data_IF_270513663944
#
_entry.id   IF_270513663944
#
_cell.length_a   1.000
_cell.length_b   1.000
_cell.length_c   1.000
_cell.angle_alpha   90.00
_cell.angle_beta   90.00
_cell.angle_gamma   90.00
#
_symmetry.space_group_name_H-M   'P 1'
#
loop_
_entity.id
_entity.type
_entity.pdbx_description
1 polymer ?
#
# COMPACT_ATOMS: atom_id res chain seq x y z
N UNK A 1 8.17 8.65 10.99
CA UNK A 1 8.10 7.18 12.17
C UNK A 1 8.54 6.37 11.96
N UNK A 2 8.89 5.57 10.79
CA UNK A 2 9.50 4.67 10.59
C UNK A 2 11.22 4.93 10.43
N UNK A 3 12.17 5.94 9.98
CA UNK A 3 13.57 6.20 10.64
C UNK A 3 13.80 6.27 12.13
N UNK A 4 12.32 6.88 12.80
CA UNK A 4 12.65 6.51 14.82
C UNK A 4 13.07 5.12 14.94
N UNK A 5 12.24 4.29 14.47
CA UNK A 5 12.23 2.95 14.70
C UNK A 5 13.15 2.16 14.00
N UNK A 6 13.59 2.63 13.57
CA UNK A 6 15.18 2.18 12.63
C UNK A 6 16.07 2.29 13.82
N UNK A 7 15.84 3.40 14.11
CA UNK A 7 16.69 4.30 15.41
C UNK A 7 17.00 3.37 16.49
N UNK A 8 15.76 3.30 17.22
CA UNK A 8 15.16 2.06 18.25
C UNK A 8 16.32 0.76 17.71
N UNK A 9 15.84 0.17 16.87
CA UNK A 9 16.02 -0.78 16.37
C UNK A 9 18.05 -0.80 16.25
N UNK A 10 18.39 0.15 16.33
CA UNK A 10 20.26 0.81 15.84
C UNK A 10 20.56 -0.08 14.68
N UNK A 11 19.34 -0.01 13.34
CA UNK A 11 19.28 -0.13 12.49
C UNK A 11 20.25 1.23 11.42
N UNK A 12 20.88 0.96 10.22
CA UNK A 12 21.66 1.58 9.93
C UNK A 12 20.50 2.43 8.46
N UNK A 13 19.52 2.68 8.84
CA UNK A 13 18.56 2.91 7.76
C UNK A 13 18.29 5.25 7.45
N UNK A 14 18.37 5.69 6.86
CA UNK A 14 18.48 6.73 6.63
C UNK A 14 17.35 7.07 5.59
N UNK A 15 17.10 8.59 4.66
CA UNK A 15 16.44 9.25 4.01
C UNK A 15 17.03 8.85 2.40
N UNK A 16 18.25 8.00 2.32
CA UNK A 16 18.83 8.08 1.29
C UNK A 16 17.94 6.28 1.03
N UNK A 17 17.85 5.72 1.66
CA UNK A 17 16.89 4.26 1.91
C UNK A 17 15.53 4.40 1.56
N UNK A 18 15.11 5.90 2.08
CA UNK A 18 14.02 5.80 1.82
C UNK A 18 13.32 5.99 -0.43
N UNK A 19 14.50 7.00 -0.14
CA UNK A 19 14.79 7.25 -1.46
C UNK A 19 14.97 6.31 -2.55
N UNK A 20 15.93 5.32 -2.35
CA UNK A 20 16.09 4.15 -3.17
C UNK A 20 14.74 3.41 -3.47
N UNK A 21 14.41 3.03 -2.16
CA UNK A 21 13.05 2.32 -2.02
C UNK A 21 11.74 2.87 -2.94
N UNK A 22 11.61 4.12 -2.93
CA UNK A 22 10.66 4.76 -3.42
C UNK A 22 10.83 4.99 -4.85
N UNK A 23 12.39 4.83 -5.28
CA UNK A 23 12.83 4.62 -6.87
C UNK A 23 12.51 3.41 -7.70
N UNK A 24 12.19 2.26 -6.95
CA UNK A 24 11.82 1.65 -7.59
C UNK A 24 10.43 0.25 -6.73
N UNK A 25 9.91 0.84 -6.08
CA UNK A 25 8.43 0.14 -5.46
C UNK A 25 7.48 1.23 -6.28
N UNK A 26 6.50 0.39 -7.22
CA UNK A 26 5.63 0.99 -8.05
C UNK A 26 4.85 1.31 -6.47
N UNK A 27 3.59 2.49 -7.12
CA UNK A 27 2.20 2.80 -6.83
C UNK A 27 1.12 1.63 -7.19
N UNK A 28 0.71 1.14 -6.19
CA UNK A 28 -0.57 0.24 -6.63
C UNK A 28 -1.59 0.35 -6.22
N UNK A 29 -1.75 1.81 -5.35
CA UNK A 29 -3.41 2.00 -4.67
C UNK A 29 -3.02 3.23 -4.57
N UNK A 30 -3.95 3.79 -4.90
CA UNK A 30 -4.15 5.29 -4.72
C UNK A 30 -5.70 5.86 -3.84
N UNK A 31 -5.31 5.93 -2.61
CA UNK A 31 -6.47 6.04 -1.33
C UNK A 31 -6.62 7.23 -0.78
N UNK A 32 -8.14 7.65 -0.51
CA UNK A 32 -8.34 9.14 -0.08
C UNK A 32 -7.31 9.75 0.80
N UNK A 33 -6.96 10.55 0.68
CA UNK A 33 -6.96 11.53 0.00
C UNK A 33 -6.53 11.73 -1.60
N UNK A 34 -5.74 10.62 -1.99
CA UNK A 34 -5.29 10.51 -3.29
C UNK A 34 -6.07 9.97 -4.23
N UNK A 35 -6.94 10.75 -5.42
CA UNK A 35 -7.44 10.28 -5.83
C UNK A 35 -6.99 9.61 -7.38
N UNK A 36 -7.72 8.52 -7.58
CA UNK A 36 -7.67 6.92 -8.66
C UNK A 36 -8.29 8.03 -9.81
N UNK A 37 -7.93 7.41 -11.43
CA UNK A 37 -8.70 7.27 -12.11
C UNK A 37 -9.67 7.03 -12.26
N UNK A 38 -10.84 7.32 -12.37
CA UNK A 38 -12.45 6.84 -12.28
C UNK A 38 -13.14 6.92 -10.83
N UNK A 39 -12.27 7.39 -9.88
CA UNK A 39 -13.05 7.72 -8.82
C UNK A 39 -12.04 7.61 -7.47
N UNK A 40 -12.28 8.43 -6.15
CA UNK A 40 -11.66 7.99 -5.26
C UNK A 40 -12.08 6.68 -4.30
N UNK A 41 -11.33 6.19 -4.01
CA UNK A 41 -11.43 4.80 -3.24
C UNK A 41 -11.10 5.16 -1.69
N UNK A 42 -11.61 4.45 -0.98
CA UNK A 42 -11.44 4.36 0.84
C UNK A 42 -11.20 2.93 1.05
N UNK A 43 -10.60 3.27 2.48
CA UNK A 43 -10.32 2.16 2.98
C UNK A 43 -11.04 0.35 3.20
N UNK A 44 -12.39 0.47 2.89
CA UNK A 44 -13.64 -0.25 2.62
C UNK A 44 -13.40 -0.59 0.87
N UNK A 45 -12.77 -0.29 0.62
CA UNK A 45 -12.37 0.07 -0.66
C UNK A 45 -11.32 -1.59 -0.82
N UNK A 46 -9.92 -0.86 -0.07
CA UNK A 46 -9.08 -1.51 0.13
C UNK A 46 -8.77 -2.89 0.42
N UNK A 47 -9.87 -3.06 1.44
CA UNK A 47 -10.86 -4.49 2.25
C UNK A 47 -11.38 -5.11 1.18
N UNK A 48 -12.01 -4.47 0.78
CA UNK A 48 -12.84 -5.38 -0.52
C UNK A 48 -11.79 -5.94 -1.75
N UNK A 49 -10.88 -5.14 -1.62
CA UNK A 49 -10.01 -5.92 -2.85
C UNK A 49 -8.88 -6.46 -2.21
N UNK A 50 -8.68 -7.07 -0.94
CA UNK A 50 -8.07 -7.77 -0.12
C UNK A 50 -6.77 -7.51 0.93
N UNK A 51 -7.25 -6.21 1.27
CA UNK A 51 -6.54 -5.39 2.62
C UNK A 51 -4.67 -5.80 1.62
N UNK A 52 -4.14 -5.48 3.10
CA UNK A 52 -2.59 -5.24 2.95
C UNK A 52 -1.93 -6.66 2.21
N UNK A 53 -2.68 -7.95 2.66
CA UNK A 53 -2.41 -9.06 1.78
C UNK A 53 -2.06 -8.98 0.51
N UNK A 54 -3.25 -8.54 0.07
CA UNK A 54 -3.16 -8.12 -1.39
C UNK A 54 -1.99 -7.63 -2.63
N UNK A 55 -2.08 -6.11 -1.51
CA UNK A 55 -1.02 -5.27 -2.21
C UNK A 55 0.29 -6.22 -2.17
N UNK A 56 0.75 -6.67 -0.67
CA UNK A 56 2.11 -7.47 -0.54
C UNK A 56 1.95 -8.17 -1.69
N UNK A 57 0.81 -9.25 -1.80
CA UNK A 57 1.15 -10.05 -3.14
C UNK A 57 1.15 -9.69 -4.44
N UNK A 58 0.76 -8.52 -4.38
CA UNK A 58 1.60 -7.70 -5.93
C UNK A 58 3.11 -7.64 -6.03
N UNK A 59 3.18 -6.99 -5.02
CA UNK A 59 4.72 -7.09 -4.51
C UNK A 59 5.26 -8.23 -4.72
N UNK A 60 4.98 -9.11 -3.88
CA UNK A 60 6.05 -10.77 -4.06
C UNK A 60 5.55 -10.93 -5.35
N UNK A 61 4.59 -10.93 -6.45
CA UNK A 61 5.11 -11.49 -7.35
C UNK A 61 5.68 -10.32 -7.96
N UNK A 62 6.24 -9.16 -8.42
CA UNK A 62 6.54 -8.60 -8.96
C UNK A 62 7.90 -8.81 -8.45
N UNK A 63 8.34 -8.85 -7.32
CA UNK A 63 9.99 -9.22 -7.06
C UNK A 63 10.45 -8.33 -5.80
N UNK A 64 9.69 -7.66 -5.35
CA UNK A 64 9.62 -6.35 -4.74
C UNK A 64 10.21 -6.41 -3.00
N UNK A 65 9.46 -7.81 -2.37
CA UNK A 65 9.48 -8.13 -1.36
C UNK A 65 10.58 -8.69 -0.73
N UNK A 66 11.35 -8.53 0.59
CA UNK A 66 12.73 -9.51 0.85
C UNK A 66 11.79 -10.96 1.61
N UNK A 67 11.95 -11.78 0.92
CA UNK A 67 11.17 -13.20 1.88
C UNK A 67 12.25 -13.40 2.77
N UNK A 68 13.27 -13.44 3.42
CA UNK A 68 14.27 -13.62 4.24
C UNK A 68 14.08 -12.65 5.81
N UNK A 69 12.73 -12.41 5.94
CA UNK A 69 11.72 -11.51 7.05
C UNK A 69 10.76 -13.15 7.87
N UNK A 70 11.09 -12.73 9.11
CA UNK A 70 10.22 -13.18 9.84
C UNK A 70 8.89 -12.42 10.65
N UNK A 71 7.68 -13.00 10.73
CA UNK A 71 6.40 -12.04 11.33
C UNK A 71 5.83 -12.88 12.83
N UNK A 72 5.61 -12.29 13.81
CA UNK A 72 4.97 -12.72 14.96
C UNK A 72 3.63 -13.83 15.00
N UNK A 73 3.19 -13.40 13.44
CA UNK A 73 1.70 -14.48 13.06
C UNK A 73 1.85 -15.37 12.53
N UNK A 74 2.97 -15.63 11.67
CA UNK A 74 3.27 -16.51 10.15
C UNK A 74 4.81 -16.71 10.44
N UNK A 75 5.52 -17.91 10.11
CA UNK A 75 6.07 -18.53 10.33
C UNK A 75 7.00 -17.95 8.95
N UNK A 76 6.47 -17.93 7.92
CA UNK A 76 6.85 -17.14 6.58
C UNK A 76 5.87 -16.33 6.07
N UNK A 77 6.77 -15.10 5.25
CA UNK A 77 5.75 -14.37 4.68
C UNK A 77 4.92 -14.95 3.44
N UNK A 78 5.89 -16.08 2.93
CA UNK A 78 4.95 -16.98 1.53
C UNK A 78 3.65 -17.63 2.45
N UNK A 79 4.23 -18.02 3.22
CA UNK A 79 3.09 -19.11 3.89
C UNK A 79 1.94 -18.30 4.21
N UNK A 80 1.84 -16.74 4.72
CA UNK A 80 1.27 -15.83 4.89
C UNK A 80 0.51 -15.69 3.51
N UNK A 81 1.11 -15.27 2.96
CA UNK A 81 0.30 -14.62 1.24
C UNK A 81 -0.31 -15.37 0.95
N UNK A 82 0.00 -16.83 0.96
CA UNK A 82 -0.56 -18.39 0.38
C UNK A 82 -1.88 -18.03 0.79
N UNK A 83 -2.44 -17.73 2.38
CA UNK A 83 -3.05 -17.90 2.73
C UNK A 83 -4.10 -16.88 2.89
N UNK A 84 -3.50 -15.76 2.98
CA UNK A 84 -4.48 -14.28 2.93
C UNK A 84 -4.55 -13.57 1.78
N UNK A 85 -3.58 -13.96 0.69
CA UNK A 85 -3.89 -13.01 -0.56
C UNK A 85 -5.26 -13.66 -1.57
N UNK A 86 -5.98 -12.99 -1.38
CA UNK A 86 -7.22 -13.74 -2.57
C UNK A 86 -7.00 -13.13 -3.64
N UNK A 87 -5.57 -13.03 -4.62
CA UNK A 87 -4.85 -13.22 -5.76
C UNK A 87 -3.92 -14.21 -6.16
N UNK A 88 -3.71 -14.97 -4.77
CA UNK A 88 -2.64 -16.02 -4.68
C UNK A 88 -3.01 -17.53 -4.97
N UNK A 89 -4.15 -17.56 -5.56
CA UNK A 89 -4.97 -19.15 -6.45
C UNK A 89 -5.03 -19.49 -5.41
N UNK A 90 -4.59 -20.03 -4.11
CA UNK A 90 -5.24 -20.66 -2.87
C UNK A 90 -5.80 -19.90 -1.88
N UNK A 91 -5.87 -19.03 -1.47
CA UNK A 91 -6.28 -18.15 -0.36
C UNK A 91 -7.36 -19.08 0.53
N UNK A 92 -7.39 -18.71 1.83
CA UNK A 92 -7.89 -19.79 2.82
C UNK A 92 -9.40 -19.58 2.80
N UNK A 93 -10.56 -20.28 2.94
CA UNK A 93 -11.56 -19.61 3.06
C UNK A 93 -12.09 -18.92 4.29
N UNK A 94 -11.06 -18.76 5.38
CA UNK A 94 -11.05 -17.59 6.52
C UNK A 94 -10.76 -16.43 5.54
N UNK A 95 -9.92 -16.02 5.17
CA UNK A 95 -9.18 -14.77 4.26
C UNK A 95 -10.41 -14.46 3.48
N UNK A 96 -11.41 -15.20 2.59
CA UNK A 96 -11.88 -15.15 1.33
C UNK A 96 -13.55 -14.22 2.54
N UNK A 97 -13.59 -15.41 2.91
CA UNK A 97 -14.36 -14.72 3.85
C UNK A 97 -14.43 -13.09 4.90
N UNK A 98 -13.53 -13.27 5.21
CA UNK A 98 -12.99 -11.68 5.83
C UNK A 98 -13.11 -10.45 5.03
N UNK A 99 -12.68 -10.67 3.84
CA UNK A 99 -12.49 -9.83 2.98
C UNK A 99 -13.69 -9.14 1.84
N UNK A 100 -15.07 -10.44 2.15
CA UNK A 100 -16.33 -9.77 2.12
C UNK A 100 -17.04 -9.06 3.08
N UNK A 101 -16.43 -8.38 4.41
CA UNK A 101 -17.17 -8.16 5.58
C UNK A 101 -17.06 -6.45 4.38
N UNK A 102 -18.34 -5.99 4.62
CA UNK A 102 -18.54 -4.80 3.98
C UNK A 102 -19.19 -3.71 5.51
N UNK A 103 -18.93 -2.06 4.85
CA UNK A 103 -19.68 -0.94 6.08
C UNK A 103 -20.89 -1.24 5.92
N UNK A 104 -21.77 -1.12 7.57
CA UNK A 104 -22.70 -1.11 7.48
C UNK A 104 -23.47 -0.97 6.56
N UNK A 105 -23.33 0.38 6.42
CA UNK A 105 -24.52 2.22 5.98
C UNK A 105 -25.53 2.32 6.49
N UNK A 106 -25.89 1.93 7.74
CA UNK A 106 -27.24 1.98 8.84
C UNK A 106 -25.66 2.38 10.25
N UNK A 107 -27.12 3.10 10.88
CA UNK A 107 -26.41 4.10 12.15
C UNK A 107 -26.84 2.80 13.36
N UNK A 108 -25.63 1.92 13.95
CA UNK A 108 -25.34 1.31 15.18
C UNK A 108 -25.12 1.82 16.08
N UNK A 109 -25.74 1.66 17.71
CA UNK A 109 -25.37 1.87 18.99
C UNK A 109 -25.44 1.13 19.47
N UNK A 110 -25.08 -0.37 18.49
CA UNK A 110 -25.06 -1.43 19.71
C UNK A 110 -23.72 -2.45 19.09
N UNK A 111 -22.57 -2.69 19.59
CA UNK A 111 -20.90 -3.29 19.35
C UNK A 111 -21.10 -4.54 18.55
N UNK A 112 -20.79 -4.84 17.67
CA UNK A 112 -21.14 -6.15 16.75
C UNK A 112 -22.18 -6.16 16.12
N UNK A 113 -22.88 -5.26 16.23
CA UNK A 113 -24.05 -6.18 15.33
C UNK A 113 -23.90 -5.41 14.05
N UNK A 114 -22.82 -5.87 13.38
CA UNK A 114 -22.78 -5.26 11.50
C UNK A 114 -22.17 -6.24 11.27
N UNK A 115 -23.11 -6.76 10.11
CA UNK A 115 -22.64 -8.06 9.50
C UNK A 115 -23.02 -8.21 7.94
N UNK A 116 -22.80 -7.11 7.43
CA UNK A 116 -22.77 -6.56 5.78
C UNK A 116 -21.96 -7.31 5.30
N UNK A 117 -21.96 -7.73 3.92
CA UNK A 117 -21.25 -8.15 3.23
C UNK A 117 -21.16 -7.67 1.93
N UNK A 118 -19.94 -7.82 1.05
CA UNK A 118 -19.81 -7.19 -0.45
C UNK A 118 -20.81 -8.77 -0.79
N UNK A 119 -21.20 -8.75 -2.39
CA UNK A 119 -21.68 -10.10 -3.03
C UNK A 119 -20.27 -10.16 -3.61
N UNK A 120 -19.27 -9.37 -3.86
CA UNK A 120 -18.16 -9.44 -4.60
C UNK A 120 -16.64 -9.06 -3.90
N UNK A 121 -15.22 -9.64 -4.09
CA UNK A 121 -13.86 -8.90 -4.30
C UNK A 121 -14.17 -8.46 -5.02
N UNK A 122 -13.35 -7.05 -5.28
CA UNK A 122 -12.21 -6.21 -5.99
C UNK A 122 -11.34 -6.73 -6.34
N UNK A 123 -11.43 -7.90 -7.37
CA UNK A 123 -9.97 -8.57 -7.62
C UNK A 123 -9.57 -8.41 -8.85
N UNK A 124 -10.05 -6.72 -9.42
CA UNK A 124 -9.63 -6.63 -10.83
C UNK A 124 -7.72 -6.01 -11.02
N UNK A 125 -7.40 -6.52 -11.96
CA UNK A 125 -5.30 -5.98 -11.69
C UNK A 125 -5.49 -4.67 -12.25
N UNK A 126 -5.96 -4.35 -12.93
CA UNK A 126 -6.06 -3.50 -13.87
C UNK A 126 -6.60 -1.71 -13.81
N UNK A 127 -8.10 -2.07 -13.48
CA UNK A 127 -8.86 -1.11 -13.04
C UNK A 127 -9.34 -0.85 -11.87
N UNK A 128 -9.08 -2.08 -10.53
CA UNK A 128 -9.69 -1.89 -9.42
C UNK A 128 -8.52 -1.04 -8.34
N UNK A 129 -9.06 -1.17 -6.92
CA UNK A 129 -8.53 -0.44 -5.73
C UNK A 129 -6.92 -1.09 -5.66
N UNK A 130 -6.63 -1.99 -5.87
CA UNK A 130 -5.06 -2.80 -5.87
C UNK A 130 -4.78 -2.96 -7.49
N UNK A 131 -4.23 -2.35 -7.73
CA UNK A 131 -3.07 -2.74 -9.04
C UNK A 131 -2.03 -3.74 -9.25
N UNK A 132 -2.04 -4.56 -10.46
CA UNK A 132 -0.38 -5.08 -10.27
C UNK A 132 0.26 -4.01 -10.74
N UNK A 133 1.72 -4.80 -10.54
CA UNK A 133 3.28 -3.80 -11.38
C UNK A 133 2.97 -3.41 -12.39
N UNK A 134 2.00 -4.09 -13.75
CA UNK A 134 2.33 -4.08 -14.85
C UNK A 134 1.36 -2.16 -14.93
N UNK A 135 0.18 -2.62 -14.29
CA UNK A 135 -1.25 -1.42 -14.38
C UNK A 135 -0.74 -0.10 -13.61
N UNK A 136 0.87 -0.37 -12.54
CA UNK A 136 0.71 0.48 -11.09
C UNK A 136 0.53 1.74 -11.97
N UNK A 137 0.22 2.76 -11.03
CA UNK A 137 -0.68 4.16 -11.12
C UNK A 137 0.61 5.22 -11.67
N UNK A 138 1.68 4.50 -10.95
CA UNK A 138 3.13 5.23 -11.29
C UNK A 138 4.37 4.07 -10.49
N UNK A 139 5.28 4.32 -11.42
CA UNK A 139 6.48 3.53 -11.52
C UNK A 139 7.23 3.53 -10.17
N UNK A 140 8.02 4.22 -9.64
CA UNK A 140 7.73 5.35 -8.69
C UNK A 140 6.73 5.06 -7.78
N UNK A 141 7.26 5.27 -5.82
CA UNK A 141 6.68 5.44 -5.01
C UNK A 141 5.84 6.70 -4.74
N UNK A 142 6.31 7.51 -5.32
CA UNK A 142 5.82 8.59 -4.98
C UNK A 142 6.41 10.05 -3.96
N UNK A 143 7.68 9.65 -3.42
CA UNK A 143 8.03 9.98 -2.23
C UNK A 143 9.43 10.43 -3.23
N UNK A 144 10.07 11.38 -2.84
CA UNK A 144 11.38 11.94 -3.34
C UNK A 144 12.16 12.59 -1.83
N UNK A 145 13.81 12.12 -1.76
CA UNK A 145 14.38 13.33 -0.75
C UNK A 145 15.49 14.08 -1.65
N UNK A 146 15.21 15.38 -1.23
CA UNK A 146 15.98 16.52 -2.00
C UNK A 146 17.22 16.74 -0.86
N UNK A 147 17.95 17.11 -1.21
CA UNK A 147 19.34 17.83 -0.67
C UNK A 147 19.78 18.86 -1.15
N UNK A 148 20.60 19.82 -0.46
CA UNK A 148 20.87 21.28 -0.77
C UNK A 148 21.33 22.20 0.23
N UNK A 149 22.04 23.23 -0.63
CA UNK A 149 22.53 24.37 0.66
C UNK A 149 20.74 25.03 1.73
N UNK A 150 20.01 24.70 1.59
CA UNK A 150 18.59 24.60 2.30
C UNK A 150 18.42 23.57 2.79
N UNK A 151 18.78 22.35 2.80
CA UNK A 151 18.52 21.20 3.37
C UNK A 151 19.61 20.37 3.41
N UNK A 152 20.62 20.46 3.95
CA UNK A 152 21.54 19.72 3.95
C UNK A 152 21.89 18.50 4.59
N UNK A 153 20.57 17.79 5.67
CA UNK A 153 20.62 17.14 6.03
C UNK A 153 19.26 16.21 4.94
N UNK A 154 18.77 16.82 3.94
CA UNK A 154 17.21 16.42 3.27
C UNK A 154 16.37 16.69 3.69
N UNK A 155 15.70 17.04 2.45
CA UNK A 155 13.99 17.05 2.86
C UNK A 155 13.18 16.13 1.64
N UNK A 156 11.79 15.86 2.25
CA UNK A 156 11.33 14.93 1.72
C UNK A 156 9.49 15.65 0.99
N UNK A 157 9.56 15.31 -0.13
CA UNK A 157 8.47 15.85 -0.79
C UNK A 157 7.63 14.71 -1.93
N UNK A 158 6.24 14.87 -1.36
CA UNK A 158 5.51 12.86 -1.59
C UNK A 158 5.23 13.73 -3.70
N UNK A 159 5.85 13.23 -4.35
CA UNK A 159 5.74 13.46 -5.87
C UNK A 159 4.30 13.35 -6.13
N UNK A 160 3.70 12.35 -5.50
CA UNK A 160 2.43 12.02 -5.85
C UNK A 160 1.58 12.69 -6.00
N UNK A 161 1.62 13.34 -4.85
CA UNK A 161 0.38 14.65 -4.37
C UNK A 161 0.85 15.48 -5.19
N UNK A 162 1.82 15.75 -6.29
CA UNK A 162 2.23 17.58 -6.63
C UNK A 162 1.66 17.68 -7.93
N UNK A 163 1.44 18.69 -8.46
CA UNK A 163 1.30 18.74 -10.32
C UNK A 163 2.59 18.58 -11.13
N UNK A 164 2.83 18.16 -11.89
CA UNK A 164 3.93 17.87 -12.77
C UNK A 164 4.58 19.02 -13.29
N UNK A 165 3.68 19.72 -13.45
CA UNK A 165 4.30 21.48 -13.91
C UNK A 165 5.14 21.95 -12.74
N UNK A 166 5.11 21.78 -11.99
CA UNK A 166 5.66 22.23 -10.79
C UNK A 166 6.42 21.20 -9.95
N UNK A 167 7.27 20.30 -10.77
CA UNK A 167 8.30 19.29 -9.82
C UNK A 167 9.51 20.15 -10.36
N UNK A 168 9.86 21.39 -10.80
CA UNK A 168 10.66 21.64 -10.99
C UNK A 168 10.12 23.72 -11.10
N UNK A 169 10.57 24.54 -9.69
CA UNK A 169 10.23 25.66 -9.78
C UNK A 169 11.13 26.51 -9.06
N UNK A 170 11.05 27.47 -9.79
CA UNK A 170 12.35 28.48 -8.93
C UNK A 170 11.25 29.82 -8.60
N UNK A 171 11.71 30.66 -7.65
CA UNK A 171 10.29 31.58 -7.46
C UNK A 171 11.65 33.02 -6.51
N UNK A 172 11.04 33.69 -6.40
CA UNK A 172 11.67 34.88 -5.63
C UNK A 172 11.20 34.79 -4.26
#
# INVERSE_FOLDING_TARGET
>A
HLLAAAQEAELAYDLEDINEVSRRVPCLAKVAPNVAPGGTYYMEDVHRAGGIPALLGELHRGGLLNEDVHSVHSDTLAEWLKDWDVRGGSPSPEAVELWHAAPGCVRSATAFSQSERWDTLDLDAAGGCIRDVEHAYSKDGGLAVLKGNLAEDGCVVKTAGVDESIWTFEGP
#
